data_IF_971707725701
#
_entry.id   IF_971707725701
#
_cell.length_a   1.000
_cell.length_b   1.000
_cell.length_c   1.000
_cell.angle_alpha   90.00
_cell.angle_beta   90.00
_cell.angle_gamma   90.00
#
_symmetry.space_group_name_H-M   'P 1'
#
loop_
_entity.id
_entity.type
_entity.pdbx_description
1 polymer ?
#
# COMPACT_ATOMS: atom_id res chain seq x y z
N UNK A 1 -26.81 26.12 0.15
CA UNK A 1 -26.05 25.91 -1.22
C UNK A 1 -24.89 25.68 -1.05
N UNK A 2 -24.64 26.99 -0.80
CA UNK A 2 -23.02 27.71 -0.51
C UNK A 2 -21.71 26.65 0.48
N UNK A 3 -22.52 26.62 1.79
CA UNK A 3 -21.47 25.47 2.37
C UNK A 3 -21.14 23.86 1.53
N UNK A 4 -21.92 23.69 0.41
CA UNK A 4 -21.54 22.31 -0.11
C UNK A 4 -20.91 22.35 -0.84
N UNK A 5 -20.35 23.53 -1.21
CA UNK A 5 -19.63 23.67 -2.44
C UNK A 5 -18.22 23.94 -1.67
N UNK A 6 -17.86 24.68 -0.52
CA UNK A 6 -17.14 24.59 0.58
C UNK A 6 -16.67 23.47 0.82
N UNK A 7 -17.14 22.65 1.44
CA UNK A 7 -16.77 21.37 1.51
C UNK A 7 -16.67 20.31 0.60
N UNK A 8 -16.90 20.18 -0.58
CA UNK A 8 -16.58 19.59 -2.05
C UNK A 8 -15.12 19.79 -2.29
N UNK A 9 -15.39 21.60 -1.99
CA UNK A 9 -13.90 21.92 -2.84
C UNK A 9 -12.83 21.71 -1.69
N UNK A 10 -13.14 22.24 -0.31
CA UNK A 10 -12.06 21.22 0.53
C UNK A 10 -11.51 19.98 0.22
N UNK A 11 -12.45 19.12 0.27
CA UNK A 11 -12.31 17.60 0.04
C UNK A 11 -11.88 17.21 -0.82
N UNK A 12 -11.73 18.00 -1.51
CA UNK A 12 -11.33 17.40 -3.49
C UNK A 12 -10.10 18.20 -3.35
N UNK A 13 -9.61 19.20 -2.56
CA UNK A 13 -8.01 19.60 -2.29
C UNK A 13 -7.43 18.61 -1.49
N UNK A 14 -7.86 18.23 -0.30
CA UNK A 14 -7.16 17.36 0.39
C UNK A 14 -6.72 16.15 -0.03
N UNK A 15 -7.97 15.53 -0.86
CA UNK A 15 -7.72 14.26 -1.80
C UNK A 15 -6.28 14.31 -2.79
N UNK A 16 -6.55 15.58 -3.23
CA UNK A 16 -5.24 16.23 -4.56
C UNK A 16 -3.60 16.09 -3.20
N UNK A 17 -3.79 16.58 -2.28
CA UNK A 17 -2.46 16.84 -1.42
C UNK A 17 -2.18 15.54 -1.22
N UNK A 18 -3.30 14.22 -0.77
CA UNK A 18 -3.02 13.28 -0.38
C UNK A 18 -2.21 12.62 -1.46
N UNK A 19 -3.10 12.18 -2.30
CA UNK A 19 -2.56 11.44 -3.18
C UNK A 19 -1.26 11.85 -4.15
N UNK A 20 -0.82 13.15 -4.15
CA UNK A 20 0.49 13.77 -4.00
C UNK A 20 1.40 12.87 -2.98
N UNK A 21 1.00 13.53 -2.03
CA UNK A 21 1.81 12.95 -1.03
C UNK A 21 2.20 10.74 -1.06
N UNK A 22 1.17 10.47 -1.27
CA UNK A 22 1.14 8.72 -2.01
C UNK A 22 2.03 8.69 -3.06
N UNK A 23 2.04 9.28 -4.22
CA UNK A 23 3.09 9.44 -5.85
C UNK A 23 3.82 9.62 -4.87
N UNK A 24 4.63 10.85 -4.38
CA UNK A 24 6.03 10.75 -3.92
C UNK A 24 6.49 9.16 -2.77
N UNK A 25 5.57 9.12 -1.34
CA UNK A 25 6.13 8.19 -1.44
C UNK A 25 6.26 6.60 -1.99
N UNK A 26 5.18 6.23 -2.95
CA UNK A 26 5.98 5.29 -4.01
C UNK A 26 7.06 5.65 -4.60
N UNK A 27 7.35 6.98 -5.36
CA UNK A 27 8.84 6.66 -5.66
C UNK A 27 10.11 6.64 -4.87
N UNK A 28 9.98 7.19 -3.41
CA UNK A 28 10.47 7.03 -2.33
C UNK A 28 10.92 5.42 -2.50
N UNK A 29 10.20 4.51 -2.26
CA UNK A 29 10.08 3.23 -2.09
C UNK A 29 11.14 2.40 -3.28
N UNK A 30 10.52 3.06 -4.54
CA UNK A 30 11.38 2.72 -5.92
C UNK A 30 12.69 2.88 -5.56
N UNK A 31 12.67 4.02 -5.09
CA UNK A 31 14.80 4.41 -5.31
C UNK A 31 15.29 3.77 -4.21
N UNK A 32 14.42 3.04 -2.80
CA UNK A 32 15.01 2.61 -1.73
C UNK A 32 15.13 1.05 -2.08
N UNK A 33 14.25 0.47 -3.49
CA UNK A 33 14.44 -0.69 -3.94
C UNK A 33 15.68 -0.95 -4.69
N UNK A 34 16.19 0.08 -5.80
CA UNK A 34 16.67 0.25 -6.57
C UNK A 34 18.59 0.47 -5.66
N UNK A 35 18.40 1.29 -4.42
CA UNK A 35 19.70 0.94 -3.35
C UNK A 35 19.83 -0.21 -3.02
N UNK A 36 18.89 -0.90 -2.46
CA UNK A 36 18.72 -2.21 -2.13
C UNK A 36 19.52 -3.29 -3.32
N UNK A 37 19.04 -3.22 -4.45
CA UNK A 37 19.67 -4.01 -5.54
C UNK A 37 20.99 -3.89 -5.70
N UNK A 38 21.51 -2.89 -5.83
CA UNK A 38 22.39 -2.33 -6.07
C UNK A 38 23.67 -2.87 -4.55
N UNK A 39 22.74 -2.87 -3.37
CA UNK A 39 23.83 -3.36 -2.81
C UNK A 39 23.95 -4.63 -2.70
N UNK A 40 22.83 -5.63 -3.07
CA UNK A 40 22.41 -6.88 -3.39
C UNK A 40 23.97 -7.38 -4.53
N UNK A 41 23.97 -6.52 -5.36
CA UNK A 41 24.31 -7.16 -6.80
C UNK A 41 25.89 -6.64 -6.68
N UNK A 42 26.37 -5.38 -5.69
CA UNK A 42 28.03 -5.09 -5.90
C UNK A 42 28.84 -5.63 -4.28
N UNK A 43 27.86 -5.64 -3.45
CA UNK A 43 28.26 -6.25 -2.17
C UNK A 43 28.37 -7.55 -1.72
N UNK A 44 29.64 -8.78 -1.64
CA UNK A 44 29.83 -10.03 -1.32
C UNK A 44 28.69 -10.22 0.24
N UNK A 45 27.25 -10.16 -0.64
CA UNK A 45 26.12 -9.96 1.08
C UNK A 45 26.19 -11.58 1.61
N UNK A 46 25.96 -12.51 2.70
CA UNK A 46 26.39 -13.30 3.42
C UNK A 46 25.11 -13.80 2.95
N UNK A 47 24.32 -15.31 2.97
CA UNK A 47 23.04 -15.93 2.58
C UNK A 47 22.20 -15.39 3.57
N UNK A 48 22.30 -15.08 4.77
CA UNK A 48 21.77 -14.54 5.34
C UNK A 48 21.43 -13.49 5.52
N UNK A 49 22.19 -12.51 4.81
CA UNK A 49 22.07 -11.08 4.83
C UNK A 49 21.16 -10.41 3.50
N UNK A 50 21.82 -11.87 2.83
CA UNK A 50 20.84 -11.53 1.32
C UNK A 50 19.29 -11.98 1.37
N UNK A 51 18.84 -13.18 2.00
CA UNK A 51 17.78 -13.34 1.98
C UNK A 51 17.00 -11.95 3.21
N UNK A 52 17.83 -11.86 3.76
CA UNK A 52 16.73 -10.17 4.38
C UNK A 52 16.47 -9.13 3.67
N UNK A 53 17.77 -8.90 2.59
CA UNK A 53 17.61 -8.45 1.49
C UNK A 53 16.39 -8.22 0.59
N UNK A 54 16.11 -9.44 0.04
CA UNK A 54 15.22 -9.95 -0.69
C UNK A 54 14.02 -9.94 -0.04
N UNK A 55 13.62 -10.16 1.05
CA UNK A 55 12.02 -10.01 1.61
C UNK A 55 12.16 -8.54 1.53
N UNK A 56 12.83 -7.79 2.41
CA UNK A 56 12.47 -6.33 2.60
C UNK A 56 12.49 -5.53 1.10
N UNK A 57 13.33 -5.93 0.02
CA UNK A 57 12.39 -5.56 -1.07
C UNK A 57 11.34 -6.05 -1.23
N UNK A 58 11.16 -7.29 -1.25
CA UNK A 58 9.75 -7.77 -1.23
C UNK A 58 8.48 -6.78 -0.65
N UNK A 59 8.37 -6.18 0.67
CA UNK A 59 8.01 -6.03 1.14
C UNK A 59 7.61 -4.43 0.82
N UNK A 60 8.78 -3.28 0.46
CA UNK A 60 9.01 -2.20 -0.50
C UNK A 60 8.18 -2.42 -1.15
N UNK A 61 8.13 -3.22 -2.35
CA UNK A 61 7.78 -3.58 -3.36
C UNK A 61 5.68 -3.38 -3.37
N UNK A 62 5.36 -4.19 -2.20
CA UNK A 62 3.79 -4.56 -2.03
C UNK A 62 3.26 -2.83 -1.63
N UNK A 63 4.15 -1.72 -0.80
CA UNK A 63 4.10 -1.19 -0.29
C UNK A 63 3.56 -0.11 -1.68
N UNK A 64 4.44 -0.07 -1.98
CA UNK A 64 4.76 1.04 -3.74
C UNK A 64 3.80 0.71 -4.57
N UNK A 65 3.25 -0.79 -4.57
CA UNK A 65 2.35 -1.17 -5.54
C UNK A 65 0.77 -0.89 -4.60
N UNK A 66 0.64 -0.87 -3.57
CA UNK A 66 -0.58 -0.15 -2.94
C UNK A 66 -0.99 1.17 -2.85
N UNK A 67 0.36 2.06 -2.87
CA UNK A 67 0.50 3.30 -2.84
C UNK A 67 -0.26 3.57 -4.72
N UNK A 68 0.40 3.17 -5.29
CA UNK A 68 0.45 3.34 -6.80
C UNK A 68 -0.94 2.68 -7.06
N UNK A 69 -1.58 1.72 -6.68
CA UNK A 69 -2.87 1.46 -6.47
C UNK A 69 -4.15 2.71 -6.27
N UNK A 70 -4.05 2.85 -5.36
CA UNK A 70 -4.83 4.31 -4.27
C UNK A 70 -4.94 5.62 -5.34
N UNK A 71 -3.36 5.83 -5.88
CA UNK A 71 -3.62 7.04 -6.95
C UNK A 71 -4.55 6.66 -7.96
N UNK A 72 -3.92 5.79 -8.12
CA UNK A 72 -4.49 5.53 -9.59
C UNK A 72 -6.14 5.35 -9.15
N UNK A 73 -6.70 4.24 -8.44
CA UNK A 73 -7.97 4.95 -7.93
C UNK A 73 -8.63 5.66 -8.02
N UNK A 74 -7.87 6.92 -7.60
CA UNK A 74 -8.56 8.19 -7.05
C UNK A 74 -8.31 9.28 -7.95
N UNK A 75 -7.35 8.91 -8.95
CA UNK A 75 -7.41 9.31 -10.27
C UNK A 75 -8.60 9.41 -10.95
N UNK A 76 -8.54 8.04 -11.06
CA UNK A 76 -10.23 7.02 -11.80
C UNK A 76 -11.32 7.76 -11.38
N UNK A 77 -11.72 7.44 -10.00
CA UNK A 77 -12.79 8.18 -9.41
C UNK A 77 -13.25 9.80 -9.62
N UNK A 78 -12.68 10.58 -10.20
CA UNK A 78 -12.21 11.88 -10.27
C UNK A 78 -12.23 12.33 -11.32
N UNK A 79 -11.57 11.00 -12.34
CA UNK A 79 -12.43 11.42 -13.91
C UNK A 79 -13.67 11.08 -15.05
N UNK A 80 -14.08 9.80 -13.79
CA UNK A 80 -15.39 9.34 -14.56
C UNK A 80 -16.27 9.99 -13.58
N UNK A 81 -16.10 10.38 -12.62
CA UNK A 81 -17.14 11.31 -11.28
C UNK A 81 -18.43 10.05 -10.60
N UNK A 82 -18.10 8.64 -10.93
CA UNK A 82 -18.69 7.71 -10.81
C UNK A 82 -17.74 6.62 -9.83
N UNK A 83 -18.12 6.72 -8.55
CA UNK A 83 -17.39 5.89 -7.08
C UNK A 83 -17.11 4.44 -7.35
N UNK A 84 -18.68 3.68 -7.94
CA UNK A 84 -18.79 2.65 -7.94
C UNK A 84 -18.70 1.59 -9.09
N UNK A 85 -17.39 1.49 -9.88
CA UNK A 85 -17.22 0.70 -11.17
C UNK A 85 -16.86 -0.68 -10.71
N UNK A 86 -16.84 -1.60 -11.00
CA UNK A 86 -16.54 -3.01 -11.02
C UNK A 86 -14.86 -2.98 -11.27
N UNK A 87 -14.28 -1.62 -12.25
CA UNK A 87 -12.65 -1.69 -11.78
C UNK A 87 -12.00 -1.11 -10.98
N UNK A 88 -12.65 -0.43 -10.68
CA UNK A 88 -12.51 0.06 -8.58
C UNK A 88 -12.39 -0.30 -7.31
N UNK A 89 -13.94 -1.69 -7.59
CA UNK A 89 -13.42 -2.28 -6.75
C UNK A 89 -12.28 -3.96 -7.03
N UNK A 90 -12.24 -4.14 -7.42
CA UNK A 90 -11.44 -4.54 -8.06
C UNK A 90 -9.73 -4.63 -8.21
N UNK A 91 -9.63 -2.71 -7.96
CA UNK A 91 -8.32 -2.23 -7.40
C UNK A 91 -8.03 -2.33 -5.79
N UNK A 92 -9.30 -2.14 -5.30
CA UNK A 92 -9.55 -2.14 -3.69
C UNK A 92 -9.17 -3.85 -3.22
N UNK A 93 -9.55 -4.67 -3.89
CA UNK A 93 -9.29 -6.45 -3.15
C UNK A 93 -8.05 -6.22 -3.68
N UNK A 94 -7.42 -5.93 -4.99
CA UNK A 94 -5.95 -6.02 -4.54
C UNK A 94 -4.88 -5.32 -4.38
N UNK A 95 -5.43 -4.18 -3.61
CA UNK A 95 -4.82 -3.61 -2.71
C UNK A 95 -4.97 -3.97 -1.00
N UNK A 96 -6.26 -4.75 -0.78
CA UNK A 96 -6.04 -5.17 0.55
C UNK A 96 -5.28 -7.05 0.28
N UNK A 97 -5.40 -7.27 -0.85
CA UNK A 97 -4.63 -8.80 -0.62
C UNK A 97 -3.10 -8.77 -1.13
N UNK A 98 -2.70 -7.27 -1.44
CA UNK A 98 -0.88 -6.55 -1.15
C UNK A 98 -0.83 -6.88 0.40
N UNK A 99 -1.61 -5.71 1.11
CA UNK A 99 -1.59 -5.71 2.47
C UNK A 99 -1.41 -6.87 2.94
N UNK A 100 -2.33 -8.03 3.11
CA UNK A 100 -1.82 -9.37 3.64
C UNK A 100 -0.98 -9.84 3.46
N UNK A 101 -0.45 -9.93 2.12
CA UNK A 101 0.76 -10.33 1.45
C UNK A 101 1.98 -10.24 1.87
N UNK A 102 1.70 -8.76 2.43
CA UNK A 102 2.75 -7.87 3.39
C UNK A 102 2.99 -8.61 4.72
N UNK A 103 1.88 -8.56 5.14
CA UNK A 103 1.87 -8.98 6.94
C UNK A 103 1.84 -10.32 6.89
N UNK A 104 2.21 -11.53 5.44
CA UNK A 104 2.67 -12.14 5.77
C UNK A 104 4.24 -12.25 5.79
N UNK A 105 4.86 -12.09 4.74
CA UNK A 105 6.00 -11.61 4.26
C UNK A 105 6.98 -10.93 5.58
N UNK A 106 6.20 -10.26 6.24
CA UNK A 106 6.16 -9.46 8.00
C UNK A 106 6.79 -11.02 9.37
N UNK A 107 5.37 -11.83 9.16
CA UNK A 107 5.61 -13.25 9.75
C UNK A 107 7.09 -14.22 9.32
N UNK A 108 7.23 -13.93 8.12
CA UNK A 108 8.00 -14.66 7.74
C UNK A 108 10.06 -14.18 8.46
N UNK A 109 9.80 -12.98 8.63
CA UNK A 109 11.09 -12.10 9.07
C UNK A 109 11.30 -12.30 10.47
N UNK A 110 12.53 -12.61 10.94
CA UNK A 110 12.96 -12.33 11.85
C UNK A 110 13.41 -10.76 11.91
N UNK A 111 13.00 -10.23 12.99
CA UNK A 111 13.87 -8.85 12.82
C UNK A 111 15.28 -8.78 13.49
N UNK A 112 15.73 -9.22 12.19
CA UNK A 112 17.52 -9.10 12.68
C UNK A 112 17.18 -7.26 12.59
N UNK A 113 17.30 -6.62 13.98
CA UNK A 113 18.00 -5.19 14.66
C UNK A 113 19.06 -5.15 13.95
N UNK A 114 19.70 -4.94 12.60
CA UNK A 114 21.26 -4.46 12.58
C UNK A 114 21.33 -2.81 13.41
N UNK A 115 22.06 -3.50 14.56
CA UNK A 115 22.45 -2.11 15.13
C UNK A 115 22.74 -1.42 14.05
N UNK A 116 22.44 0.10 14.25
CA UNK A 116 23.15 0.71 13.52
C UNK A 116 24.13 1.89 14.29
N UNK A 117 24.55 0.87 15.12
CA UNK A 117 25.57 1.17 16.51
C UNK A 117 26.65 -0.19 16.18
N UNK A 118 27.54 -0.48 15.46
CA UNK A 118 29.08 -1.36 16.18
C UNK A 118 29.11 -2.02 14.96
N UNK A 119 30.41 -1.74 14.26
CA UNK A 119 31.49 -3.09 13.57
C UNK A 119 31.60 -3.67 13.87
N UNK A 120 31.39 -4.24 15.11
CA UNK A 120 31.79 -5.65 16.38
C UNK A 120 30.91 -5.85 17.23
N UNK A 121 29.80 -5.81 17.09
CA UNK A 121 28.52 -5.90 18.40
C UNK A 121 27.65 -7.38 17.91
N UNK A 122 27.27 -8.53 18.40
CA UNK A 122 26.72 -9.54 18.24
C UNK A 122 25.57 -9.36 18.21
N UNK A 123 25.05 -9.75 16.75
CA UNK A 123 23.43 -9.05 16.73
C UNK A 123 22.60 -10.18 17.44
N UNK A 124 22.08 -9.63 18.53
CA UNK A 124 20.99 -10.04 19.14
C UNK A 124 19.44 -10.55 18.02
N UNK A 125 18.97 -12.03 18.39
CA UNK A 125 17.65 -12.32 17.47
C UNK A 125 16.50 -11.51 17.83
N UNK A 126 16.16 -10.25 17.21
CA UNK A 126 14.67 -9.71 18.04
C UNK A 126 13.77 -10.95 17.26
N UNK A 127 12.59 -10.70 18.00
CA UNK A 127 11.37 -12.17 17.46
C UNK A 127 10.93 -11.49 16.11
N UNK A 128 10.00 -11.72 15.29
CA UNK A 128 9.51 -11.43 14.23
C UNK A 128 8.57 -10.77 15.00
N UNK A 129 8.05 -9.27 14.96
CA UNK A 129 6.85 -9.11 15.13
C UNK A 129 6.15 -8.72 13.98
N UNK A 130 4.92 -9.58 14.18
CA UNK A 130 3.57 -9.38 13.31
C UNK A 130 3.27 -7.75 13.12
N UNK A 131 2.96 -8.04 11.71
CA UNK A 131 2.55 -6.85 11.40
C UNK A 131 1.42 -6.14 11.16
N UNK A 132 0.50 -6.50 12.32
CA UNK A 132 -1.20 -6.01 12.79
C UNK A 132 -1.60 -4.31 12.19
N UNK A 133 -0.40 -3.61 11.64
CA UNK A 133 -0.98 -2.48 11.12
C UNK A 133 -1.10 -2.72 9.27
N UNK A 134 -0.25 -3.79 8.84
CA UNK A 134 -0.48 -3.92 7.19
C UNK A 134 -1.70 -4.65 7.20
N UNK A 135 -2.31 -5.68 8.33
CA UNK A 135 -3.24 -6.53 8.22
C UNK A 135 -4.55 -5.97 8.64
N UNK A 136 -4.36 -4.75 9.26
CA UNK A 136 -5.48 -3.96 9.64
C UNK A 136 -5.97 -2.97 8.51
N UNK A 137 -4.84 -2.63 7.41
CA UNK A 137 -5.05 -2.04 6.27
C UNK A 137 -6.07 -2.69 5.07
N UNK A 138 -5.55 -4.17 5.30
CA UNK A 138 -5.84 -5.37 4.20
C UNK A 138 -7.45 -5.12 4.97
N UNK A 139 -7.75 -5.53 6.01
CA UNK A 139 -9.36 -5.58 6.24
C UNK A 139 -10.07 -4.29 6.04
N UNK A 140 -9.18 -3.24 6.00
CA UNK A 140 -10.13 -1.78 5.97
C UNK A 140 -10.64 -2.01 3.90
N UNK A 141 -9.53 -2.53 3.64
CA UNK A 141 -9.63 -2.36 1.86
C UNK A 141 -10.55 -3.28 1.35
N UNK A 142 -10.79 -4.49 1.80
CA UNK A 142 -11.98 -6.02 1.87
C UNK A 142 -13.30 -5.02 2.25
N UNK A 143 -13.13 -4.43 3.37
CA UNK A 143 -14.56 -4.05 3.86
C UNK A 143 -14.92 -2.80 2.52
N UNK A 144 -14.06 -2.06 2.65
CA UNK A 144 -14.16 -0.71 1.60
C UNK A 144 -14.50 -1.94 0.36
N UNK A 145 -13.92 -2.86 -0.65
CA UNK A 145 -14.56 -3.14 -1.86
C UNK A 145 -15.88 -3.99 -1.65
N UNK A 146 -16.08 -4.80 -0.57
CA UNK A 146 -17.73 -4.90 -0.18
C UNK A 146 -17.98 -3.83 -0.14
N UNK A 147 -18.16 -2.74 0.48
CA UNK A 147 -19.12 -1.53 0.34
C UNK A 147 -19.44 -1.18 -0.98
N UNK A 148 -18.39 -0.81 -2.05
CA UNK A 148 -18.36 -0.17 -3.37
C UNK A 148 -18.73 -1.16 -3.81
N UNK A 149 -18.91 -2.73 -4.16
CA UNK A 149 -19.93 -3.68 -5.06
C UNK A 149 -20.65 -3.64 -4.77
N UNK A 150 -20.95 -3.39 -3.38
CA UNK A 150 -22.46 -3.26 -2.65
C UNK A 150 -23.45 -1.63 -3.36
N UNK A 151 -22.86 -0.88 -3.42
CA UNK A 151 -23.06 0.50 -4.04
C UNK A 151 -23.15 0.12 -5.38
N UNK A 152 -22.64 -0.56 -6.01
CA UNK A 152 -22.48 -0.88 -7.52
C UNK A 152 -23.95 -1.44 -8.13
N UNK A 153 -23.91 -2.71 -7.02
CA UNK A 153 -25.46 -3.32 -7.51
C UNK A 153 -26.73 -2.28 -7.55
N UNK A 154 -26.53 -1.44 -5.91
CA UNK A 154 -27.79 -0.30 -5.92
C UNK A 154 -28.14 0.55 -6.69
N UNK A 155 -26.88 1.10 -7.91
CA UNK A 155 -26.47 2.11 -8.79
C UNK A 155 -27.14 1.05 -10.08
N UNK A 156 -26.69 0.14 -10.51
CA UNK A 156 -27.43 -0.76 -11.81
C UNK A 156 -28.61 -1.11 -11.67
N UNK A 157 -29.28 -1.29 -10.54
CA UNK A 157 -30.77 -1.52 -9.88
C UNK A 157 -31.47 0.03 -9.95
N UNK A 158 -30.95 1.12 -9.47
CA UNK A 158 -31.70 2.17 -10.06
C UNK A 158 -31.76 2.37 -11.10
N UNK A 159 -31.04 2.59 -11.95
CA UNK A 159 -30.56 2.70 -13.04
C UNK A 159 -31.30 1.74 -14.03
N UNK A 160 -31.97 0.81 -13.83
CA UNK A 160 -33.04 -0.38 -14.56
C UNK A 160 -34.19 -0.05 -14.28
N UNK A 161 -34.69 1.03 -13.07
CA UNK A 161 -36.10 1.15 -13.00
C UNK A 161 -36.20 2.50 -13.35
N UNK A 162 -35.40 3.65 -13.81
CA UNK A 162 -35.40 4.65 -14.28
C UNK A 162 -35.40 4.75 -16.35
#
# INVERSE_FOLDING_TARGET
MKDRDIHLRLTTSFLTVFCIALAVQALCCVVLFVHLANLLLIEGISAVSGGFLLLFMASTLCDAATFLLFTILTAKVRHEGRPFGKWQTRILVAAGLLMSVKAVISIIWPTIQLPYSNVLGTAEPVFPEFDFQSLSYGLVFFALAGVFEYGRVLQEDADEIL
#
